data_IF_435041456238
#
_entry.id   IF_435041456238
#
_cell.length_a   1.000
_cell.length_b   1.000
_cell.length_c   1.000
_cell.angle_alpha   90.00
_cell.angle_beta   90.00
_cell.angle_gamma   90.00
#
_symmetry.space_group_name_H-M   'P 1'
#
loop_
_entity.id
_entity.type
_entity.pdbx_description
1 polymer ?
#
# COMPACT_ATOMS: atom_id res chain seq x y z
N UNK A 1 -22.39 -5.51 -1.02
CA UNK A 1 -21.16 -4.89 -1.99
C UNK A 1 -20.96 -5.56 -3.05
N UNK A 2 -21.01 -4.81 -4.27
CA UNK A 2 -20.91 -5.42 -5.52
C UNK A 2 -19.93 -5.02 -6.18
N UNK A 3 -19.54 -5.98 -6.86
CA UNK A 3 -17.92 -5.43 -7.51
C UNK A 3 -18.11 -5.20 -9.09
N UNK A 4 -17.16 -4.75 -9.57
CA UNK A 4 -17.59 -4.26 -11.07
C UNK A 4 -17.65 -5.88 -12.28
N UNK A 5 -17.22 -6.88 -11.37
CA UNK A 5 -17.11 -8.28 -12.00
C UNK A 5 -18.36 -8.97 -12.01
N UNK A 6 -19.54 -8.24 -11.28
CA UNK A 6 -21.04 -8.66 -10.84
C UNK A 6 -20.87 -9.96 -10.19
N UNK A 7 -20.04 -9.89 -9.21
CA UNK A 7 -20.33 -10.87 -8.20
C UNK A 7 -20.78 -9.88 -6.42
N UNK A 8 -21.22 -10.48 -5.87
CA UNK A 8 -21.88 -9.81 -4.60
C UNK A 8 -20.42 -10.36 -3.47
N UNK A 9 -20.29 -9.91 -2.96
CA UNK A 9 -19.60 -10.33 -1.29
C UNK A 9 -20.40 -9.63 -0.09
N UNK A 10 -20.37 -10.68 0.74
CA UNK A 10 -21.43 -10.47 2.11
C UNK A 10 -19.87 -10.53 2.91
N UNK A 11 -19.64 -9.79 3.92
CA UNK A 11 -19.49 -9.35 5.12
C UNK A 11 -20.28 -10.01 6.14
N UNK A 12 -19.50 -10.54 6.93
CA UNK A 12 -19.91 -11.42 8.31
C UNK A 12 -19.27 -10.21 9.71
N UNK A 13 -18.42 -9.25 9.21
CA UNK A 13 -18.07 -8.37 10.31
C UNK A 13 -18.90 -6.35 10.06
N UNK A 14 -18.77 -6.09 10.98
CA UNK A 14 -19.30 -4.54 11.02
C UNK A 14 -18.00 -4.18 11.00
N UNK A 15 -18.57 -2.16 11.23
CA UNK A 15 -17.37 -1.38 11.79
C UNK A 15 -16.68 -1.51 13.19
N UNK A 16 -17.61 -2.23 14.00
CA UNK A 16 -17.14 -2.12 15.36
C UNK A 16 -16.22 -3.02 15.25
N UNK A 17 -15.91 -3.91 14.60
CA UNK A 17 -14.49 -4.90 14.56
C UNK A 17 -13.53 -4.44 14.59
N UNK A 18 -13.04 -2.91 13.96
CA UNK A 18 -12.14 -2.54 13.93
C UNK A 18 -11.60 -1.93 15.33
N UNK A 19 -12.42 -1.66 16.32
CA UNK A 19 -12.19 -1.34 17.77
C UNK A 19 -11.54 -2.36 18.56
N UNK A 20 -11.43 -3.40 18.63
CA UNK A 20 -10.70 -4.09 18.97
C UNK A 20 -9.48 -5.32 18.16
N UNK A 21 -9.43 -4.43 16.54
CA UNK A 21 -8.56 -5.03 15.59
C UNK A 21 -7.36 -4.62 16.20
N UNK A 22 -5.93 -5.21 16.27
CA UNK A 22 -4.42 -4.88 16.38
C UNK A 22 -3.70 -4.03 14.79
N UNK A 23 -4.30 -4.93 13.73
CA UNK A 23 -4.24 -4.19 12.24
C UNK A 23 -5.04 -3.90 11.45
N UNK A 24 -5.26 -2.72 11.08
CA UNK A 24 -6.35 -2.41 10.13
C UNK A 24 -5.61 -2.36 8.59
N UNK A 25 -5.98 -2.87 7.70
CA UNK A 25 -5.48 -3.37 6.12
C UNK A 25 -6.50 -2.58 5.32
N UNK A 26 -6.63 -1.18 4.78
CA UNK A 26 -6.97 -0.57 3.75
C UNK A 26 -6.66 -1.01 2.61
N UNK A 27 -7.60 -1.63 1.58
CA UNK A 27 -7.56 -2.05 0.33
C UNK A 27 -7.82 -0.87 -0.57
N UNK A 28 -7.33 -1.34 -2.07
CA UNK A 28 -7.35 -0.20 -3.28
C UNK A 28 -8.80 0.31 -2.65
N UNK A 29 -8.68 1.66 -3.49
CA UNK A 29 -10.26 2.21 -3.69
C UNK A 29 -10.37 3.35 -5.30
N UNK A 30 -11.03 2.85 -5.96
CA UNK A 30 -10.79 3.68 -6.90
C UNK A 30 -12.24 5.50 -7.06
N UNK A 31 -12.86 4.83 -5.65
CA UNK A 31 -13.67 5.75 -4.92
C UNK A 31 -13.12 6.66 -3.88
N UNK A 32 -12.01 6.97 -3.52
CA UNK A 32 -11.73 7.33 -2.12
C UNK A 32 -12.69 8.30 -1.54
N UNK A 33 -13.50 9.28 -2.63
CA UNK A 33 -14.28 10.10 -1.83
C UNK A 33 -16.13 9.44 -1.58
N UNK A 34 -16.24 8.53 -1.93
CA UNK A 34 -17.51 7.97 -1.38
C UNK A 34 -17.41 7.01 -0.18
N UNK A 35 -16.11 7.30 0.45
CA UNK A 35 -15.60 6.58 1.52
C UNK A 35 -16.46 7.33 2.78
N UNK A 36 -17.24 7.04 3.71
CA UNK A 36 -17.93 7.40 4.72
C UNK A 36 -17.54 8.28 6.30
N UNK A 37 -17.64 8.86 6.32
CA UNK A 37 -17.10 9.41 7.61
C UNK A 37 -17.21 8.75 8.38
N UNK A 38 -17.44 7.70 8.37
CA UNK A 38 -18.33 6.82 9.68
C UNK A 38 -16.92 5.86 9.63
N UNK A 39 -16.37 5.70 8.57
CA UNK A 39 -15.56 4.40 8.17
C UNK A 39 -13.61 5.46 8.60
N UNK A 40 -13.68 6.70 8.21
CA UNK A 40 -12.73 7.70 8.45
C UNK A 40 -12.86 7.93 10.07
N UNK A 41 -13.78 7.80 10.56
CA UNK A 41 -13.67 7.96 12.12
C UNK A 41 -13.05 6.93 13.22
N UNK A 42 -13.54 5.91 12.35
CA UNK A 42 -13.14 4.11 13.01
C UNK A 42 -11.80 3.88 12.90
N UNK A 43 -11.41 4.43 11.74
CA UNK A 43 -10.14 4.39 11.28
C UNK A 43 -9.25 4.85 12.18
N UNK A 44 -9.63 6.67 12.52
CA UNK A 44 -8.37 7.32 13.28
C UNK A 44 -8.72 6.48 14.82
N UNK A 45 -9.91 6.61 15.22
CA UNK A 45 -9.90 5.98 16.61
C UNK A 45 -9.04 4.26 16.72
N UNK A 46 -8.97 3.39 15.97
CA UNK A 46 -7.79 2.54 15.46
C UNK A 46 -6.77 2.89 16.20
N UNK A 47 -6.38 3.85 14.99
CA UNK A 47 -4.80 4.41 15.53
C UNK A 47 -4.64 4.48 17.02
N UNK A 48 -5.67 5.42 16.95
CA UNK A 48 -5.25 5.88 18.87
C UNK A 48 -5.39 5.28 19.71
N UNK A 49 -5.91 4.11 19.74
CA UNK A 49 -5.65 2.73 20.31
C UNK A 49 -4.66 2.13 20.31
N UNK A 50 -3.85 2.07 19.09
CA UNK A 50 -2.43 1.83 19.08
C UNK A 50 -2.35 0.68 18.01
N UNK A 51 -3.77 0.31 16.88
CA UNK A 51 -3.89 -0.66 15.77
C UNK A 51 -2.74 -0.27 14.74
N UNK A 52 -1.83 -0.89 13.95
CA UNK A 52 -1.27 -0.52 13.04
C UNK A 52 -2.26 -0.77 12.01
N UNK A 53 -2.44 0.66 11.34
CA UNK A 53 -3.00 0.72 9.82
C UNK A 53 -1.96 1.11 8.73
N UNK A 54 -2.43 0.07 7.88
CA UNK A 54 -1.78 -0.40 6.77
C UNK A 54 -2.61 0.10 5.53
N UNK A 55 -2.06 1.17 4.34
CA UNK A 55 -3.04 1.24 3.26
C UNK A 55 -1.77 0.36 2.06
N UNK A 56 -2.54 0.12 1.17
CA UNK A 56 -2.14 -0.99 -0.07
C UNK A 56 -2.97 0.27 -1.45
N UNK A 57 -1.66 0.58 -2.14
CA UNK A 57 -2.55 1.26 -3.37
C UNK A 57 -2.90 2.34 -3.06
N UNK A 58 -4.25 2.68 -3.86
CA UNK A 58 -4.92 3.90 -3.61
C UNK A 58 -6.10 3.68 -2.25
N UNK A 59 -5.44 2.92 -1.42
CA UNK A 59 -5.73 2.64 -0.30
C UNK A 59 -5.15 3.93 0.70
N UNK A 60 -4.07 4.16 -0.17
CA UNK A 60 -3.43 5.42 0.71
C UNK A 60 -4.35 7.24 1.29
N UNK A 61 -4.96 7.06 -0.38
CA UNK A 61 -5.87 8.34 -0.14
C UNK A 61 -7.49 8.25 0.64
N UNK A 62 -7.74 7.20 1.43
CA UNK A 62 -8.64 7.33 2.16
C UNK A 62 -7.80 7.36 3.53
N UNK A 63 -6.93 6.91 3.96
CA UNK A 63 -5.54 7.19 5.03
C UNK A 63 -5.60 9.10 5.08
N UNK A 64 -5.32 9.40 4.18
CA UNK A 64 -5.43 11.28 3.96
C UNK A 64 -6.70 11.65 4.55
N UNK A 65 -7.44 11.26 3.36
CA UNK A 65 -9.03 11.87 4.18
C UNK A 65 -9.39 11.84 5.39
N UNK A 66 -8.82 10.70 6.15
CA UNK A 66 -9.20 10.31 7.15
C UNK A 66 -8.27 11.18 8.18
N UNK A 67 -7.05 12.05 7.58
CA UNK A 67 -6.01 12.56 8.51
C UNK A 67 -5.07 12.09 8.91
N UNK A 68 -4.76 11.14 8.67
CA UNK A 68 -3.40 10.01 9.28
C UNK A 68 -2.25 9.83 8.54
N UNK A 69 -2.40 10.51 7.20
CA UNK A 69 -1.28 11.08 6.44
C UNK A 69 -0.33 12.55 6.75
N UNK A 70 -1.44 13.09 7.40
CA UNK A 70 -0.91 14.61 7.49
C UNK A 70 0.63 14.54 8.27
N UNK A 71 1.67 15.13 7.95
CA UNK A 71 3.08 15.61 7.97
C UNK A 71 3.91 14.46 8.03
N UNK A 72 2.96 13.30 7.60
CA UNK A 72 4.19 12.00 7.34
C UNK A 72 4.37 11.83 5.54
N UNK A 73 5.50 10.96 5.44
CA UNK A 73 5.82 10.56 4.39
C UNK A 73 5.33 9.09 4.21
N UNK A 74 4.50 9.02 2.94
CA UNK A 74 3.59 7.98 2.56
C UNK A 74 3.44 7.84 0.54
N UNK A 75 3.49 6.56 0.55
CA UNK A 75 3.68 6.33 -0.73
C UNK A 75 2.26 5.57 -1.35
N UNK A 76 1.85 5.55 -2.74
CA UNK A 76 0.48 4.94 -3.41
C UNK A 76 1.56 4.55 -4.62
N UNK A 77 0.35 4.41 -5.32
CA UNK A 77 0.47 3.92 -6.91
C UNK A 77 0.63 5.29 -7.58
N UNK A 78 2.59 4.71 -8.72
CA UNK A 78 3.13 5.73 -8.78
C UNK A 78 1.83 6.89 -9.93
N UNK A 79 1.00 6.42 -10.92
CA UNK A 79 0.10 6.88 -11.49
C UNK A 79 -0.87 7.90 -9.87
N UNK A 80 -1.12 7.43 -9.16
CA UNK A 80 -1.54 8.46 -7.98
C UNK A 80 -1.28 9.79 -7.27
N UNK A 81 0.15 9.57 -7.55
CA UNK A 81 1.14 10.57 -6.71
C UNK A 81 0.99 11.81 -6.83
N UNK A 82 0.99 12.20 -7.81
CA UNK A 82 0.65 13.24 -8.24
C UNK A 82 -1.03 14.49 -7.80
N UNK A 83 -2.03 13.43 -7.78
CA UNK A 83 -3.04 13.23 -7.28
C UNK A 83 -3.16 13.64 -6.02
N UNK A 84 -2.50 12.41 -5.21
CA UNK A 84 -2.64 12.40 -3.82
C UNK A 84 -2.15 13.56 -3.02
N UNK A 85 -0.76 14.13 -3.77
CA UNK A 85 0.14 15.44 -3.18
C UNK A 85 -0.46 16.23 -3.38
N UNK A 86 -1.38 16.64 -4.57
CA UNK A 86 -2.30 17.94 -5.43
C UNK A 86 -3.50 17.81 -4.11
N UNK A 87 -4.07 16.91 -3.62
CA UNK A 87 -5.48 16.69 -2.61
C UNK A 87 -5.03 17.23 -1.64
N UNK A 88 -3.66 16.65 -0.87
CA UNK A 88 -3.48 17.01 0.18
C UNK A 88 -1.73 17.43 0.43
N UNK A 89 -1.74 18.23 0.40
CA UNK A 89 -0.22 19.21 1.01
C UNK A 89 0.26 19.06 1.90
N UNK A 90 -0.13 18.49 2.90
CA UNK A 90 0.56 18.43 4.44
C UNK A 90 1.04 17.09 3.79
N UNK A 91 0.61 16.22 3.37
CA UNK A 91 1.65 14.50 3.02
C UNK A 91 2.52 14.85 2.44
N UNK A 92 3.84 14.53 2.91
CA UNK A 92 5.14 14.14 1.96
C UNK A 92 4.96 12.92 1.10
N UNK A 93 4.84 13.10 -0.29
CA UNK A 93 4.38 11.79 -1.18
C UNK A 93 5.58 11.50 -1.72
N UNK A 94 6.30 10.08 -1.75
CA UNK A 94 6.74 9.76 -2.39
C UNK A 94 6.86 9.11 -3.24
N UNK A 95 6.90 8.83 -4.68
CA UNK A 95 6.80 8.01 -5.62
C UNK A 95 7.60 6.95 -6.58
N UNK A 96 8.77 7.42 -5.56
CA UNK A 96 10.49 6.51 -6.08
C UNK A 96 10.23 5.08 -4.65
N UNK A 97 9.22 4.43 -4.22
CA UNK A 97 9.29 4.07 -3.42
C UNK A 97 8.60 2.68 -2.79
N UNK A 98 8.69 1.53 -2.83
CA UNK A 98 8.14 0.39 -2.86
C UNK A 98 6.69 0.72 -1.64
N UNK A 99 7.32 0.92 -0.47
CA UNK A 99 6.38 0.92 0.60
C UNK A 99 6.96 2.02 1.85
N UNK A 100 6.66 2.61 3.09
CA UNK A 100 6.85 3.63 3.64
C UNK A 100 6.08 3.25 4.93
N UNK A 101 7.22 2.46 5.64
CA UNK A 101 6.89 2.83 7.21
C UNK A 101 7.88 3.50 8.03
N UNK A 102 6.65 4.28 8.57
CA UNK A 102 7.32 5.26 9.18
C UNK A 102 7.37 5.07 10.65
N UNK A 103 7.51 3.62 11.18
CA UNK A 103 7.98 3.52 12.94
C UNK A 103 6.68 3.82 13.43
N UNK A 104 5.33 4.70 13.28
CA UNK A 104 4.90 5.20 14.25
C UNK A 104 3.21 4.51 13.83
N UNK A 105 3.21 2.90 13.29
CA UNK A 105 2.28 2.51 13.42
C UNK A 105 1.23 2.36 12.35
N UNK A 106 1.43 3.93 11.36
CA UNK A 106 1.16 3.86 9.84
C UNK A 106 2.08 3.33 8.53
N UNK A 107 1.09 2.32 7.64
CA UNK A 107 2.27 1.68 6.58
C UNK A 107 1.44 2.34 5.44
N UNK A 108 2.36 2.39 4.11
CA UNK A 108 1.87 2.70 3.08
C UNK A 108 2.54 1.90 2.00
N UNK A 109 1.68 1.43 0.72
CA UNK A 109 2.65 0.72 -0.33
C UNK A 109 2.02 1.10 -1.72
N UNK A 110 2.64 1.22 -2.24
CA UNK A 110 3.13 1.73 -4.13
C UNK A 110 1.97 0.81 -4.47
N UNK A 111 0.94 -0.61 -4.14
CA UNK A 111 0.49 -1.47 -4.49
C UNK A 111 1.09 -2.68 -5.88
N UNK A 112 0.27 -3.17 -6.09
CA UNK A 112 0.18 -5.21 -6.79
C UNK A 112 1.43 -5.44 -6.00
N UNK A 113 2.31 -5.40 -6.72
CA UNK A 113 3.59 -6.64 -6.43
C UNK A 113 3.86 -6.32 -4.77
N UNK A 114 4.49 -4.57 -4.44
CA UNK A 114 5.17 -4.07 -3.15
C UNK A 114 3.50 -3.77 -2.54
N UNK A 115 2.52 -4.20 -2.55
CA UNK A 115 1.66 -4.25 -1.34
C UNK A 115 1.70 -5.87 -0.97
N UNK A 116 2.63 -7.10 -1.62
CA UNK A 116 3.07 -7.89 -0.91
C UNK A 116 4.27 -7.58 -0.42
N UNK A 117 5.17 -7.25 -0.70
CA UNK A 117 6.30 -6.94 0.02
C UNK A 117 6.15 -6.11 1.69
N UNK A 118 5.38 -5.28 0.83
CA UNK A 118 4.58 -4.65 2.64
C UNK A 118 4.76 -5.37 3.72
N UNK A 119 3.47 -6.57 3.21
CA UNK A 119 3.18 -7.74 4.23
C UNK A 119 4.03 -8.28 4.35
N UNK A 120 4.77 -8.92 3.79
CA UNK A 120 5.96 -9.48 4.00
C UNK A 120 7.17 -8.77 4.76
N UNK A 121 7.28 -7.55 4.75
CA UNK A 121 7.80 -6.53 5.80
C UNK A 121 7.31 -6.78 7.58
N UNK A 122 5.90 -6.57 7.10
CA UNK A 122 5.08 -6.62 8.51
C UNK A 122 5.40 -8.27 9.18
N UNK A 123 5.20 -8.69 8.31
CA UNK A 123 5.35 -10.29 9.33
C UNK A 123 6.89 -10.83 9.85
N UNK A 124 7.77 -9.71 8.80
CA UNK A 124 9.07 -9.78 9.22
C UNK A 124 9.44 -9.19 10.74
N UNK A 125 8.64 -7.90 11.07
CA UNK A 125 8.67 -7.46 11.89
C UNK A 125 8.10 -8.44 13.33
N UNK A 126 6.81 -8.88 12.86
CA UNK A 126 5.90 -9.37 14.06
C UNK A 126 6.30 -10.99 14.50
N UNK A 127 6.80 -11.71 13.47
CA UNK A 127 7.10 -13.18 13.70
C UNK A 127 8.74 -13.67 12.95
N UNK A 128 9.78 -12.52 12.61
CA UNK A 128 10.91 -12.78 12.05
C UNK A 128 10.96 -13.31 10.81
N UNK A 129 12.46 -13.20 10.73
CA UNK A 129 12.77 -12.92 9.26
C UNK A 129 12.57 -15.10 8.46
N UNK A 130 12.49 -16.06 9.42
CA UNK A 130 12.42 -17.55 8.90
C UNK A 130 11.00 -17.62 8.56
N UNK A 131 9.63 -17.01 9.46
CA UNK A 131 8.56 -17.04 9.09
C UNK A 131 8.28 -16.27 7.78
N UNK A 132 8.26 -15.05 7.45
CA UNK A 132 8.57 -14.01 6.48
C UNK A 132 9.30 -15.07 5.11
N UNK A 133 10.33 -15.20 5.28
CA UNK A 133 10.78 -15.95 3.99
C UNK A 133 10.53 -17.51 3.81
N UNK A 134 9.87 -18.01 4.38
CA UNK A 134 9.07 -18.84 4.14
C UNK A 134 7.58 -18.91 3.62
N UNK A 135 6.67 -18.15 3.93
CA UNK A 135 5.72 -17.19 3.35
C UNK A 135 6.15 -16.77 1.83
N UNK A 136 7.32 -16.21 2.01
CA UNK A 136 7.76 -15.59 0.22
C UNK A 136 7.86 -16.79 -0.82
N UNK A 137 8.51 -17.90 -0.07
CA UNK A 137 8.74 -18.93 -1.27
C UNK A 137 7.52 -19.72 -1.00
N UNK A 138 6.29 -20.13 -0.16
CA UNK A 138 5.04 -20.08 -0.96
C UNK A 138 4.10 -19.30 -1.98
N UNK A 139 4.13 -18.09 -1.66
CA UNK A 139 3.75 -16.92 -2.44
C UNK A 139 5.16 -16.64 -4.21
N UNK A 140 5.71 -17.61 -4.06
CA UNK A 140 7.03 -17.63 -5.18
C UNK A 140 7.64 -16.17 -5.87
N UNK A 141 7.59 -15.18 -4.28
CA UNK A 141 8.56 -13.96 -4.35
C UNK A 141 9.39 -13.85 -3.93
N UNK A 142 10.26 -12.91 -4.19
CA UNK A 142 11.44 -12.59 -3.40
C UNK A 142 11.17 -12.61 -1.85
N UNK A 143 11.80 -13.25 -0.42
CA UNK A 143 12.34 -12.72 0.60
C UNK A 143 12.21 -11.69 1.29
N UNK A 144 12.77 -10.89 0.87
CA UNK A 144 13.10 -9.61 0.77
C UNK A 144 13.38 -8.57 0.04
N UNK A 145 12.30 -7.36 -0.54
CA UNK A 145 12.63 -5.77 -0.78
C UNK A 145 12.56 -5.02 0.07
N UNK A 146 13.61 -4.38 0.11
CA UNK A 146 13.57 -2.93 0.75
C UNK A 146 12.36 -2.32 0.54
N UNK A 147 11.82 -1.30 0.99
CA UNK A 147 10.88 -0.24 0.92
C UNK A 147 11.18 0.73 -0.29
N UNK A 148 12.78 1.30 0.26
CA UNK A 148 13.24 2.29 -0.62
C UNK A 148 13.65 2.23 -1.70
N UNK A 149 12.97 0.88 -2.47
CA UNK A 149 13.43 0.49 -3.83
C UNK A 149 12.58 0.95 -4.84
N UNK A 150 12.82 1.26 -6.09
CA UNK A 150 11.81 2.76 -6.66
C UNK A 150 11.04 1.45 -7.34
N UNK A 151 9.66 2.14 -7.12
CA UNK A 151 8.83 1.59 -8.42
C UNK A 151 9.37 1.41 -9.95
N UNK A 152 8.52 0.76 -10.36
CA UNK A 152 8.54 1.07 -11.86
C UNK A 152 7.67 1.75 -12.57
N UNK A 153 8.15 3.16 -12.65
CA UNK A 153 7.97 3.85 -13.34
C UNK A 153 7.89 4.17 -14.96
N UNK A 154 6.61 4.59 -15.49
CA UNK A 154 6.84 4.78 -16.71
C UNK A 154 8.30 5.36 -17.38
N UNK A 155 9.64 4.29 -17.23
CA UNK A 155 10.60 5.59 -18.09
C UNK A 155 10.59 5.36 -19.41
N UNK A 156 11.19 6.07 -20.31
CA UNK A 156 11.35 5.79 -21.84
C UNK A 156 12.10 4.72 -21.87
N UNK A 157 11.73 3.17 -22.93
CA UNK A 157 12.26 2.24 -23.35
C UNK A 157 13.67 2.67 -23.77
N UNK A 158 14.78 2.29 -23.54
CA UNK A 158 16.04 3.26 -24.20
C UNK A 158 16.03 2.19 -25.44
N UNK A 159 16.00 2.82 -26.61
CA UNK A 159 16.10 3.32 -27.95
C UNK A 159 16.76 1.96 -27.95
N UNK A 160 16.62 0.74 -28.52
CA UNK A 160 17.68 -0.55 -28.99
C UNK A 160 18.77 0.00 -29.67
N UNK A 161 20.21 -0.49 -28.93
CA UNK A 161 20.75 -0.14 -29.35
C UNK A 161 21.34 -0.66 -30.94
N UNK A 162 21.36 0.07 -31.24
CA UNK A 162 22.05 -0.05 -33.13
C UNK A 162 22.89 -1.67 -33.30
N UNK A 163 21.92 -2.68 -33.31
CA UNK A 163 22.98 -3.49 -33.90
C UNK A 163 23.50 -4.58 -32.50
N UNK A 164 22.63 -5.39 -32.24
CA UNK A 164 23.57 -6.16 -30.97
C UNK A 164 24.17 -7.53 -31.98
N UNK A 165 25.37 -7.70 -31.42
CA UNK A 165 27.04 -8.12 -31.69
C UNK A 165 26.61 -9.78 -32.46
N UNK A 166 25.03 -10.69 -32.24
CA UNK A 166 25.01 -11.89 -31.97
C UNK A 166 23.96 -11.76 -33.39
N UNK A 167 23.78 -11.23 -34.16
CA UNK A 167 22.61 -11.20 -35.74
C UNK A 167 23.25 -11.62 -36.84
N UNK A 168 24.64 -12.16 -36.59
CA UNK A 168 25.62 -12.14 -37.95
C UNK A 168 25.75 -13.88 -37.72
N UNK A 169 24.75 -14.51 -38.22
CA UNK A 169 25.27 -15.40 -39.04
C UNK A 169 24.62 -16.19 -39.94
#
# INVERSE_FOLDING_TARGET
>A
MTCDAGFRFEVSGRLDRLRTADMVIVPPTDRPELVSAEVLRALREAHVRGARIVSLCTGASVLAAAGLLAGRRATTHWTECDELARRYPDVSVDPGVLYVDGGDGILTSAGSAASIDLCLHVVRQDYGAEIATRLARQLVVPPHRDGGQAQYIDMPWPEPAAELPWTTT
#
